data_IF_135188390823
#
_entry.id   IF_135188390823
#
_cell.length_a   1.000
_cell.length_b   1.000
_cell.length_c   1.000
_cell.angle_alpha   90.00
_cell.angle_beta   90.00
_cell.angle_gamma   90.00
#
_symmetry.space_group_name_H-M   'P 1'
#
loop_
_entity.id
_entity.type
_entity.pdbx_description
1 polymer ?
#
# COMPACT_ATOMS: atom_id res chain seq x y z
N UNK A 1 -64.91 -0.38 -28.16
CA UNK A 1 -63.70 -1.92 -27.98
C UNK A 1 -63.49 -1.74 -26.64
N UNK A 2 -63.34 -2.47 -26.17
CA UNK A 2 -63.10 -2.73 -24.52
C UNK A 2 -61.72 -3.10 -24.12
N UNK A 3 -60.10 -2.39 -24.26
CA UNK A 3 -59.22 -2.80 -24.17
C UNK A 3 -58.87 -3.80 -23.52
N UNK A 4 -58.11 -4.62 -23.93
CA UNK A 4 -57.60 -5.85 -22.98
C UNK A 4 -56.02 -5.56 -22.35
N UNK A 5 -56.35 -4.79 -21.26
CA UNK A 5 -55.49 -4.47 -20.51
C UNK A 5 -54.54 -5.41 -19.72
N UNK A 6 -55.20 -6.78 -19.18
CA UNK A 6 -54.89 -7.51 -18.68
C UNK A 6 -53.84 -8.34 -19.63
N UNK A 7 -53.65 -8.15 -20.69
CA UNK A 7 -52.68 -9.33 -21.49
C UNK A 7 -51.40 -8.55 -21.84
N UNK A 8 -51.44 -6.95 -21.42
CA UNK A 8 -49.87 -6.51 -21.23
C UNK A 8 -49.20 -5.98 -19.97
N UNK A 9 -49.77 -6.69 -18.98
CA UNK A 9 -49.34 -6.62 -17.67
C UNK A 9 -48.63 -7.63 -17.34
N UNK A 10 -49.47 -8.88 -18.17
CA UNK A 10 -48.65 -9.84 -17.82
C UNK A 10 -47.85 -10.60 -18.51
N UNK A 11 -47.75 -9.71 -19.90
CA UNK A 11 -46.62 -9.88 -21.16
C UNK A 11 -45.09 -8.94 -20.09
N UNK A 12 -45.39 -7.58 -19.42
CA UNK A 12 -44.66 -7.46 -18.82
C UNK A 12 -43.88 -7.88 -17.53
N UNK A 13 -44.76 -8.37 -16.92
CA UNK A 13 -44.48 -9.16 -15.60
C UNK A 13 -43.28 -10.29 -16.34
N UNK A 14 -44.02 -11.13 -17.26
CA UNK A 14 -43.41 -12.20 -18.05
C UNK A 14 -41.78 -12.34 -18.50
N UNK A 15 -41.52 -10.79 -19.20
CA UNK A 15 -40.49 -10.49 -19.35
C UNK A 15 -39.16 -9.92 -18.52
N UNK A 16 -39.96 -9.34 -17.46
CA UNK A 16 -39.43 -8.86 -16.04
C UNK A 16 -38.64 -10.45 -15.42
N UNK A 17 -39.53 -11.24 -14.91
CA UNK A 17 -38.81 -12.39 -14.47
C UNK A 17 -38.02 -12.98 -15.54
N UNK A 18 -37.93 -13.04 -16.69
CA UNK A 18 -37.16 -13.47 -17.30
C UNK A 18 -35.89 -12.95 -17.31
N UNK A 19 -35.68 -11.72 -17.75
CA UNK A 19 -34.71 -10.58 -17.84
C UNK A 19 -34.19 -10.89 -16.27
N UNK A 20 -34.60 -10.88 -15.17
CA UNK A 20 -33.90 -11.37 -13.72
C UNK A 20 -33.55 -12.57 -13.15
N UNK A 21 -34.05 -13.14 -14.00
CA UNK A 21 -33.75 -15.02 -14.23
C UNK A 21 -32.67 -15.51 -14.78
N UNK A 22 -32.25 -14.60 -16.16
CA UNK A 22 -31.09 -14.22 -16.91
C UNK A 22 -30.20 -13.49 -16.25
N UNK A 23 -30.67 -12.61 -15.35
CA UNK A 23 -29.25 -11.44 -14.81
C UNK A 23 -28.86 -12.29 -13.25
N UNK A 24 -29.84 -13.28 -13.10
CA UNK A 24 -29.29 -13.98 -11.69
C UNK A 24 -28.21 -14.90 -12.31
N UNK A 25 -28.28 -15.69 -13.19
CA UNK A 25 -27.99 -16.95 -13.95
C UNK A 25 -26.43 -16.06 -14.35
N UNK A 26 -26.65 -15.17 -15.25
CA UNK A 26 -25.54 -14.57 -15.77
C UNK A 26 -24.81 -14.05 -14.46
N UNK A 27 -25.23 -13.84 -13.12
CA UNK A 27 -24.37 -13.37 -12.28
C UNK A 27 -23.60 -14.45 -11.89
N UNK A 28 -24.53 -15.73 -11.50
CA UNK A 28 -23.80 -17.07 -11.05
C UNK A 28 -22.79 -17.64 -12.20
N UNK A 29 -23.36 -17.43 -13.31
CA UNK A 29 -22.24 -18.19 -14.16
C UNK A 29 -21.15 -17.05 -14.48
N UNK A 30 -21.06 -15.87 -14.09
CA UNK A 30 -20.31 -14.67 -14.29
C UNK A 30 -19.45 -14.97 -13.02
N UNK A 31 -19.45 -15.14 -11.73
CA UNK A 31 -18.87 -15.08 -10.36
C UNK A 31 -18.49 -16.65 -10.40
N UNK A 32 -18.75 -17.50 -11.34
CA UNK A 32 -17.44 -18.40 -11.69
C UNK A 32 -15.50 -17.66 -12.12
N UNK A 33 -15.42 -17.75 -11.22
CA UNK A 33 -14.04 -17.24 -10.95
C UNK A 33 -13.16 -18.46 -10.85
N UNK A 34 -13.51 -19.04 -11.99
CA UNK A 34 -12.99 -20.86 -11.47
C UNK A 34 -11.46 -21.24 -11.95
N UNK A 35 -11.50 -19.98 -13.06
CA UNK A 35 -9.84 -19.76 -14.06
C UNK A 35 -8.98 -19.71 -13.17
N UNK A 36 -9.19 -18.89 -12.18
CA UNK A 36 -7.99 -18.08 -11.20
C UNK A 36 -7.33 -19.24 -10.28
N UNK A 37 -8.35 -19.57 -10.07
CA UNK A 37 -7.79 -20.97 -8.93
C UNK A 37 -6.74 -22.32 -9.50
N UNK A 38 -7.27 -22.46 -10.88
CA UNK A 38 -6.49 -23.59 -11.44
C UNK A 38 -5.00 -22.74 -11.99
N UNK A 39 -4.95 -21.51 -12.15
CA UNK A 39 -3.66 -21.02 -12.40
C UNK A 39 -3.00 -20.41 -11.72
N UNK A 40 -3.45 -20.58 -10.11
CA UNK A 40 -2.19 -20.34 -8.91
C UNK A 40 -2.04 -22.05 -8.49
N UNK A 41 -2.50 -22.83 -8.95
CA UNK A 41 -2.23 -24.51 -8.77
C UNK A 41 -0.89 -24.62 -9.34
N UNK A 42 -1.01 -24.27 -10.63
CA UNK A 42 0.02 -24.25 -11.71
C UNK A 42 0.94 -23.47 -11.60
N UNK A 43 0.81 -22.22 -11.45
CA UNK A 43 2.04 -21.65 -11.11
C UNK A 43 2.77 -22.26 -9.76
N UNK A 44 2.10 -22.55 -8.74
CA UNK A 44 2.75 -22.72 -7.42
C UNK A 44 3.62 -24.18 -7.74
N UNK A 45 2.83 -25.15 -8.89
CA UNK A 45 3.84 -26.32 -9.47
C UNK A 45 4.82 -25.72 -9.54
N UNK A 46 5.20 -25.15 -10.57
CA UNK A 46 6.11 -24.24 -11.55
C UNK A 46 7.18 -23.70 -10.29
N UNK A 47 6.85 -23.32 -9.07
CA UNK A 47 7.67 -22.69 -8.53
C UNK A 47 8.25 -23.99 -7.77
N UNK A 48 7.52 -24.60 -6.94
CA UNK A 48 7.95 -26.03 -6.25
C UNK A 48 9.48 -26.61 -6.92
N UNK A 49 9.17 -26.89 -8.13
CA UNK A 49 10.57 -27.43 -9.52
C UNK A 49 11.73 -26.50 -9.13
N UNK A 50 11.41 -25.53 -9.26
CA UNK A 50 12.81 -24.43 -9.18
C UNK A 50 13.60 -24.16 -7.74
N UNK A 51 12.68 -24.35 -6.95
CA UNK A 51 13.14 -24.53 -5.82
C UNK A 51 13.78 -25.61 -5.14
N UNK A 52 13.71 -27.25 -6.02
CA UNK A 52 14.32 -28.38 -6.07
C UNK A 52 15.71 -28.14 -6.59
N UNK A 53 15.35 -27.40 -8.11
CA UNK A 53 16.46 -27.13 -8.75
C UNK A 53 17.86 -26.43 -7.99
N UNK A 54 17.87 -25.08 -7.58
CA UNK A 54 18.67 -24.05 -6.62
C UNK A 54 18.74 -24.63 -5.45
N UNK A 55 18.45 -25.73 -4.54
CA UNK A 55 18.52 -25.95 -3.55
C UNK A 55 19.76 -27.10 -4.40
N UNK A 56 19.37 -27.70 -5.09
CA UNK A 56 20.60 -29.09 -5.48
C UNK A 56 22.12 -27.64 -6.13
N UNK A 57 21.37 -26.91 -6.69
CA UNK A 57 23.17 -25.96 -6.82
C UNK A 57 23.49 -25.60 -6.10
N UNK A 58 22.65 -24.65 -5.08
CA UNK A 58 23.39 -24.67 -3.62
C UNK A 58 24.23 -26.00 -2.79
N UNK A 59 23.24 -27.14 -2.80
CA UNK A 59 24.30 -28.23 -2.20
C UNK A 59 25.61 -28.15 -3.12
N UNK A 60 25.18 -28.29 -4.22
CA UNK A 60 27.09 -28.55 -4.80
C UNK A 60 27.73 -27.68 -4.81
N UNK A 61 27.07 -26.17 -4.82
CA UNK A 61 27.88 -25.19 -4.18
C UNK A 61 28.26 -24.88 -3.58
N UNK A 62 29.49 -25.35 -2.88
CA UNK A 62 30.13 -25.71 -1.18
C UNK A 62 30.87 -24.39 -0.58
N UNK A 63 30.04 -23.64 0.20
CA UNK A 63 30.11 -22.57 0.62
C UNK A 63 30.93 -22.26 1.87
N UNK A 64 32.23 -23.46 1.60
CA UNK A 64 32.82 -23.64 2.67
C UNK A 64 33.99 -22.89 2.59
N UNK A 65 34.38 -22.25 1.66
CA UNK A 65 35.80 -21.53 1.48
C UNK A 65 35.45 -19.89 1.71
N UNK A 66 34.66 -19.48 2.11
CA UNK A 66 33.96 -18.07 2.73
C UNK A 66 33.80 -17.51 4.15
N UNK A 67 34.28 -18.42 4.95
CA UNK A 67 34.27 -18.25 6.41
C UNK A 67 35.35 -18.62 7.16
N UNK A 68 36.19 -17.51 6.84
CA UNK A 68 36.98 -17.22 8.05
C UNK A 68 37.17 -15.79 8.19
N UNK A 69 36.66 -15.14 9.32
CA UNK A 69 36.24 -13.69 9.42
C UNK A 69 37.83 -13.49 10.43
N UNK A 70 38.72 -13.00 9.96
CA UNK A 70 39.43 -12.11 11.08
C UNK A 70 39.02 -10.60 11.39
N UNK A 71 39.10 -10.22 12.58
CA UNK A 71 38.07 -9.23 13.10
C UNK A 71 39.11 -8.01 12.93
N UNK A 72 38.86 -7.95 11.51
CA UNK A 72 39.32 -5.86 11.53
C UNK A 72 38.90 -4.81 11.41
N UNK A 73 38.52 -4.92 13.02
CA UNK A 73 37.19 -3.92 13.11
C UNK A 73 36.54 -2.21 12.63
N UNK A 74 38.72 -1.97 11.90
CA UNK A 74 38.84 -0.61 11.83
C UNK A 74 39.13 0.17 10.62
N UNK A 75 37.94 0.06 9.55
CA UNK A 75 37.74 0.03 8.54
C UNK A 75 36.42 -0.36 7.41
N UNK A 76 34.67 -0.22 8.45
CA UNK A 76 33.82 -0.74 7.68
C UNK A 76 33.59 0.23 6.48
N UNK A 77 33.36 -0.48 5.30
CA UNK A 77 33.50 -0.18 4.11
C UNK A 77 31.69 0.56 4.20
N UNK A 78 31.96 2.09 3.15
CA UNK A 78 30.73 3.08 3.59
C UNK A 78 29.62 2.84 3.29
N UNK A 79 29.10 1.54 2.82
CA UNK A 79 27.77 0.92 2.48
C UNK A 79 27.24 -0.10 3.67
N UNK A 80 28.59 -0.47 4.24
CA UNK A 80 28.14 -1.20 5.82
C UNK A 80 28.27 -0.13 6.86
N UNK A 81 28.06 1.21 6.86
CA UNK A 81 27.82 2.05 7.90
C UNK A 81 26.29 2.41 8.54
N UNK A 82 25.81 1.79 8.87
CA UNK A 82 24.75 1.74 9.76
C UNK A 82 24.34 3.22 10.37
N UNK A 83 25.28 3.90 10.94
CA UNK A 83 25.22 5.39 10.92
C UNK A 83 25.01 6.41 9.67
N UNK A 84 24.92 5.67 8.42
CA UNK A 84 24.88 6.37 7.07
C UNK A 84 23.79 6.02 6.71
N UNK A 85 23.22 5.21 7.12
CA UNK A 85 21.96 4.54 6.40
C UNK A 85 20.71 5.44 7.54
N UNK A 86 21.55 5.66 8.91
CA UNK A 86 20.28 6.63 9.92
C UNK A 86 20.41 8.37 9.17
N UNK A 87 21.47 8.67 8.76
CA UNK A 87 21.78 10.06 8.18
C UNK A 87 21.04 10.08 6.72
N UNK A 88 20.58 9.15 6.11
CA UNK A 88 20.47 9.01 4.53
C UNK A 88 19.32 8.89 4.15
N UNK A 89 18.52 8.32 5.54
CA UNK A 89 17.03 8.93 5.49
C UNK A 89 17.18 10.16 5.38
N UNK A 90 16.13 10.62 3.77
CA UNK A 90 16.43 11.43 3.33
C UNK A 90 15.56 12.69 4.59
N UNK A 91 16.34 13.67 5.01
CA UNK A 91 15.94 14.42 5.45
C UNK A 91 14.40 15.22 5.05
N UNK A 92 13.41 15.04 4.62
CA UNK A 92 12.19 15.00 3.58
C UNK A 92 11.52 14.25 3.26
N UNK A 93 11.93 12.77 3.51
CA UNK A 93 10.45 11.77 3.23
C UNK A 93 9.17 12.07 3.93
N UNK A 94 8.42 11.85 2.48
CA UNK A 94 6.92 11.85 3.63
C UNK A 94 7.14 11.24 4.24
N UNK A 95 7.02 10.17 4.57
CA UNK A 95 7.15 8.68 5.70
C UNK A 95 7.37 9.06 6.95
N UNK A 96 8.73 9.92 7.00
CA UNK A 96 8.86 10.97 8.25
C UNK A 96 7.90 11.70 8.86
N UNK A 97 7.18 12.62 8.26
CA UNK A 97 6.27 13.68 8.66
C UNK A 97 5.03 12.97 9.05
N UNK A 98 5.07 11.42 8.10
CA UNK A 98 3.53 10.67 8.38
C UNK A 98 3.56 9.88 9.87
N UNK A 99 4.79 10.07 10.62
CA UNK A 99 4.78 9.35 11.49
C UNK A 99 4.19 10.95 12.91
N UNK A 100 3.63 11.53 12.90
CA UNK A 100 2.85 12.50 13.72
C UNK A 100 1.16 11.81 12.94
N UNK A 101 0.61 11.53 14.82
CA UNK A 101 -0.86 11.53 14.64
C UNK A 101 -1.43 12.60 14.15
N UNK A 102 -2.28 12.45 12.69
CA UNK A 102 -2.97 13.63 12.36
C UNK A 102 -2.72 13.83 11.07
N UNK A 103 -1.42 13.68 10.57
CA UNK A 103 -0.84 13.62 9.26
C UNK A 103 -0.62 12.76 8.84
N UNK A 104 -1.87 12.59 7.61
CA UNK A 104 -1.55 11.44 6.42
C UNK A 104 -0.82 11.97 4.85
N UNK A 105 -0.82 11.20 4.22
CA UNK A 105 -0.04 11.28 3.24
C UNK A 105 -0.56 12.06 2.09
N UNK A 106 -2.07 12.84 2.01
CA UNK A 106 -2.27 14.08 1.30
C UNK A 106 -1.43 15.20 2.22
N UNK A 107 -1.51 15.19 3.46
CA UNK A 107 -0.99 16.45 4.53
C UNK A 107 0.66 16.71 4.83
N UNK A 108 1.43 14.96 4.59
CA UNK A 108 2.68 15.16 4.27
C UNK A 108 3.17 15.59 2.82
N UNK A 109 2.33 15.12 1.54
CA UNK A 109 3.14 15.58 0.36
C UNK A 109 2.95 17.35 0.26
N UNK A 110 1.50 17.87 0.93
CA UNK A 110 1.14 19.44 0.85
C UNK A 110 2.58 19.87 1.22
N UNK A 111 3.18 19.81 2.78
CA UNK A 111 4.23 19.73 3.42
C UNK A 111 5.41 19.92 2.56
N UNK A 112 5.93 18.94 1.83
CA UNK A 112 6.51 18.79 1.51
C UNK A 112 6.77 20.03 0.28
N UNK A 113 5.35 19.87 -0.24
CA UNK A 113 5.03 21.41 -1.41
C UNK A 113 5.65 22.25 -1.04
N UNK A 114 5.36 22.77 0.32
CA UNK A 114 5.77 23.82 1.13
C UNK A 114 7.16 24.11 1.65
N UNK A 115 7.58 23.00 1.44
CA UNK A 115 8.91 22.64 1.85
C UNK A 115 9.27 22.24 3.23
N UNK A 116 8.23 22.30 3.89
CA UNK A 116 8.05 21.47 5.27
C UNK A 116 8.74 19.80 5.12
N UNK A 117 9.74 19.50 5.39
CA UNK A 117 10.78 18.23 4.95
C UNK A 117 10.87 17.64 6.20
N UNK A 118 10.61 18.09 7.80
CA UNK A 118 11.28 17.45 8.73
C UNK A 118 10.34 17.81 10.31
N UNK A 119 10.50 16.63 10.95
CA UNK A 119 9.28 17.12 12.27
C UNK A 119 9.92 18.57 12.75
N UNK A 120 11.10 18.42 12.79
CA UNK A 120 11.76 19.59 13.16
C UNK A 120 11.28 21.24 12.77
N UNK A 121 11.24 21.15 11.47
CA UNK A 121 10.83 21.89 10.73
C UNK A 121 9.67 22.46 10.76
N UNK A 122 8.51 21.42 11.27
CA UNK A 122 7.12 21.55 11.45
C UNK A 122 6.93 22.20 12.77
N UNK A 123 7.85 21.53 13.72
CA UNK A 123 7.36 22.54 14.99
C UNK A 123 8.09 23.80 15.20
N UNK A 124 8.46 24.18 14.29
CA UNK A 124 9.08 26.02 14.26
C UNK A 124 8.29 27.01 13.16
N UNK A 125 6.87 26.15 12.18
CA UNK A 125 5.95 26.43 12.15
C UNK A 125 4.98 26.95 13.28
N UNK A 126 4.43 28.20 12.75
CA UNK A 126 3.25 28.33 14.05
C UNK A 126 1.69 27.74 13.61
N UNK A 127 0.98 27.65 14.69
CA UNK A 127 -0.51 26.81 14.69
C UNK A 127 -1.10 27.55 13.58
N UNK A 128 -1.17 29.29 13.74
CA UNK A 128 -1.98 29.56 12.43
C UNK A 128 -1.19 29.98 10.79
N UNK A 129 -0.25 29.58 10.77
CA UNK A 129 0.31 29.11 9.74
C UNK A 129 0.11 28.06 9.49
N UNK A 130 0.44 27.36 9.85
CA UNK A 130 0.25 25.57 9.52
C UNK A 130 -1.74 25.65 9.23
N UNK A 131 -2.45 25.94 9.96
CA UNK A 131 -3.70 26.09 9.89
C UNK A 131 -3.83 26.83 8.01
N UNK A 132 -3.58 27.77 7.80
CA UNK A 132 -3.69 28.75 6.48
C UNK A 132 -2.89 27.54 5.34
N UNK A 133 -1.83 27.22 5.76
CA UNK A 133 -0.77 26.24 4.32
C UNK A 133 -1.76 24.97 4.53
N UNK A 134 -2.02 24.37 5.08
CA UNK A 134 -2.74 22.67 5.41
C UNK A 134 -4.60 23.08 4.92
N UNK A 135 -5.04 24.01 5.10
CA UNK A 135 -6.55 24.84 4.81
C UNK A 135 -7.45 23.56 5.85
N UNK A 136 -6.99 23.99 7.05
CA UNK A 136 -7.45 22.97 8.56
C UNK A 136 -7.70 24.11 9.64
N UNK A 137 -7.97 23.54 10.49
CA UNK A 137 -8.94 24.32 12.35
C UNK A 137 -7.46 24.28 12.89
N UNK A 138 -7.54 25.86 12.95
CA UNK A 138 -6.37 26.17 14.25
C UNK A 138 -5.80 25.29 15.37
N UNK A 139 -7.33 24.68 16.05
CA UNK A 139 -6.89 23.86 16.77
C UNK A 139 -7.00 22.58 16.82
N UNK A 140 -7.34 21.74 15.11
CA UNK A 140 -6.22 20.65 14.60
C UNK A 140 -4.92 20.31 14.59
N UNK A 141 -4.27 22.58 14.03
CA UNK A 141 -3.22 22.46 13.68
C UNK A 141 -2.04 22.58 14.79
N UNK A 142 -2.35 22.86 15.91
CA UNK A 142 -2.01 22.94 17.55
C UNK A 142 -2.31 21.74 17.77
N UNK A 143 -3.12 20.57 18.28
CA UNK A 143 -2.74 18.95 17.88
C UNK A 143 -1.76 18.39 17.05
N UNK A 144 -1.61 18.66 16.13
CA UNK A 144 -0.72 18.19 15.11
C UNK A 144 1.27 18.72 15.71
N UNK A 145 0.89 20.08 15.63
CA UNK A 145 2.10 20.31 16.50
C UNK A 145 2.47 20.01 18.05
N UNK A 146 1.68 19.88 18.80
CA UNK A 146 1.55 19.28 20.15
C UNK A 146 1.92 17.54 20.03
N UNK A 147 1.40 16.49 18.71
CA UNK A 147 2.00 15.50 18.95
C UNK A 147 3.25 15.13 17.96
N UNK A 148 3.50 16.57 16.84
CA UNK A 148 5.30 16.41 16.39
C UNK A 148 6.20 16.65 17.54
N UNK A 149 5.85 17.95 18.99
CA UNK A 149 6.59 18.15 19.61
C UNK A 149 7.40 16.58 20.83
N UNK A 150 6.20 15.51 20.53
CA UNK A 150 6.50 14.34 21.46
C UNK A 150 7.52 13.41 20.70
N UNK A 151 7.54 13.71 19.39
CA UNK A 151 8.08 12.65 18.60
C UNK A 151 10.11 12.80 18.71
#
# INVERSE_FOLDING_TARGET
MKKLKGLSTFFFGLLFGTLVGLLVWYWYKSTSAENGALELLDRMAATDVRLRDLKHKLASESVESYITLEPQDEQLPPFLDKNRTKSAHVAGAPEDLQRVKGIGPIFAAKLLDVGIRSTAALTAVSPADLAKQLNISAGRAANILAEARKL
#
